data_IF_086743040479
#
_entry.id   IF_086743040479
#
_cell.length_a   1.000
_cell.length_b   1.000
_cell.length_c   1.000
_cell.angle_alpha   90.00
_cell.angle_beta   90.00
_cell.angle_gamma   90.00
#
_symmetry.space_group_name_H-M   'P 1'
#
loop_
_entity.id
_entity.type
_entity.pdbx_description
1 polymer ?
#
# COMPACT_ATOMS: atom_id res chain seq x y z
N UNK A 1 20.63 21.24 -13.18
CA UNK A 1 20.68 20.89 -11.85
C UNK A 1 22.10 20.22 -11.36
N UNK A 2 22.82 20.75 -10.13
CA UNK A 2 23.38 20.21 -9.46
C UNK A 2 23.62 19.05 -8.74
N UNK A 3 24.19 18.49 -8.50
CA UNK A 3 24.32 17.25 -7.29
C UNK A 3 23.79 17.48 -5.75
N UNK A 4 23.45 18.71 -5.38
CA UNK A 4 23.21 19.29 -3.99
C UNK A 4 21.76 19.90 -4.47
N UNK A 5 21.57 19.73 -5.64
CA UNK A 5 20.11 20.01 -6.29
C UNK A 5 19.41 19.00 -6.45
N UNK A 6 19.69 17.78 -6.94
CA UNK A 6 19.04 16.62 -6.73
C UNK A 6 19.03 15.72 -5.81
N UNK A 7 19.91 16.07 -4.52
CA UNK A 7 19.25 15.15 -3.11
C UNK A 7 18.74 16.13 -2.72
N UNK A 8 18.00 17.48 -2.52
CA UNK A 8 17.41 17.86 -1.94
C UNK A 8 15.79 17.63 -2.69
N UNK A 9 15.59 17.58 -3.93
CA UNK A 9 14.72 17.12 -4.24
C UNK A 9 14.41 15.78 -4.19
N UNK A 10 15.14 14.72 -3.83
CA UNK A 10 15.20 12.97 -3.49
C UNK A 10 14.32 13.59 -1.83
N UNK A 11 15.15 13.98 -0.92
CA UNK A 11 14.44 13.67 0.01
C UNK A 11 13.14 14.29 0.52
N UNK A 12 12.67 15.15 -0.32
CA UNK A 12 11.43 15.31 -0.23
C UNK A 12 10.58 13.79 -0.36
N UNK A 13 11.11 13.31 -1.58
CA UNK A 13 9.91 11.90 -2.00
C UNK A 13 10.04 10.97 -1.22
N UNK A 14 11.77 10.99 -0.71
CA UNK A 14 11.95 9.58 0.45
C UNK A 14 11.34 10.13 1.98
N UNK A 15 10.61 11.01 2.23
CA UNK A 15 9.65 11.74 3.09
C UNK A 15 8.72 11.62 3.37
N UNK A 16 8.20 11.61 2.12
CA UNK A 16 6.71 10.71 1.40
C UNK A 16 6.33 9.27 0.96
N UNK A 17 7.49 8.49 1.34
CA UNK A 17 7.82 7.26 1.09
C UNK A 17 7.39 6.94 -0.34
N UNK A 18 7.53 7.86 -1.02
CA UNK A 18 7.52 7.45 -2.78
C UNK A 18 8.62 7.37 -3.34
N UNK A 19 8.71 5.99 -3.77
CA UNK A 19 9.67 4.93 -4.30
C UNK A 19 10.33 5.48 -5.95
N UNK A 20 9.99 6.95 -6.11
CA UNK A 20 10.01 7.53 -7.06
C UNK A 20 10.09 8.97 -7.46
N UNK A 21 10.99 9.66 -7.73
CA UNK A 21 10.54 11.40 -8.34
C UNK A 21 9.20 11.72 -8.70
N UNK A 22 8.25 12.59 -8.70
CA UNK A 22 7.32 12.70 -9.59
C UNK A 22 8.04 13.76 -10.51
N UNK A 23 7.63 13.34 -12.11
CA UNK A 23 7.73 13.79 -12.79
C UNK A 23 7.14 15.61 -13.31
N UNK A 24 8.16 16.35 -13.73
CA UNK A 24 8.11 17.74 -13.96
C UNK A 24 7.80 18.20 -15.24
N UNK A 25 7.27 17.33 -15.84
CA UNK A 25 7.80 17.75 -17.60
C UNK A 25 6.83 18.66 -18.05
N UNK A 26 5.59 18.53 -17.56
CA UNK A 26 3.90 19.29 -17.38
C UNK A 26 3.35 19.09 -18.84
N UNK A 27 3.42 17.66 -19.30
CA UNK A 27 2.55 17.15 -20.29
C UNK A 27 1.55 16.73 -19.40
N UNK A 28 0.54 16.58 -20.22
CA UNK A 28 -0.82 16.42 -19.86
C UNK A 28 -0.73 14.74 -19.95
N UNK A 29 -0.16 13.83 -21.40
CA UNK A 29 0.41 12.78 -21.72
C UNK A 29 1.42 12.21 -21.39
N UNK A 30 1.32 12.73 -19.96
CA UNK A 30 2.77 12.33 -19.22
C UNK A 30 2.83 10.35 -18.83
N UNK A 31 3.55 9.51 -19.48
CA UNK A 31 3.57 8.22 -19.57
C UNK A 31 3.71 7.96 -18.06
N UNK A 32 4.93 8.76 -17.60
CA UNK A 32 5.33 8.53 -16.19
C UNK A 32 4.49 8.76 -15.22
N UNK A 33 3.42 9.52 -15.60
CA UNK A 33 2.39 10.23 -14.28
C UNK A 33 1.33 8.84 -14.17
N UNK A 34 1.14 8.48 -15.32
CA UNK A 34 0.14 6.90 -15.62
C UNK A 34 0.81 5.98 -14.40
N UNK A 35 2.25 5.39 -14.78
CA UNK A 35 2.61 4.71 -13.76
C UNK A 35 2.40 4.69 -12.65
N UNK A 36 2.74 5.61 -11.72
CA UNK A 36 2.35 5.85 -10.36
C UNK A 36 1.15 5.71 -9.68
N UNK A 37 -0.10 5.59 -10.65
CA UNK A 37 -1.06 5.04 -10.42
C UNK A 37 -1.29 3.86 -9.98
N UNK A 38 -0.84 2.90 -10.88
CA UNK A 38 -1.06 1.95 -11.15
C UNK A 38 -0.12 1.03 -9.92
N UNK A 39 0.82 1.55 -9.26
CA UNK A 39 1.94 0.93 -8.33
C UNK A 39 1.00 1.11 -7.33
N UNK A 40 0.34 -0.03 -6.29
CA UNK A 40 0.34 0.22 -5.35
C UNK A 40 1.04 -0.48 -4.04
N UNK A 41 1.50 0.91 -3.81
CA UNK A 41 3.21 0.83 -2.82
C UNK A 41 2.74 -0.19 -1.84
N UNK A 42 1.76 -0.32 -0.71
CA UNK A 42 1.58 -1.46 0.34
C UNK A 42 0.83 -2.31 0.08
N UNK A 43 1.66 -3.54 0.13
CA UNK A 43 1.19 -4.89 0.33
C UNK A 43 0.67 -5.35 1.85
N UNK A 44 -0.29 -5.29 2.78
CA UNK A 44 -0.16 -5.70 3.95
C UNK A 44 -0.73 -7.04 3.85
N UNK A 45 -0.67 -8.00 4.59
CA UNK A 45 -0.38 -9.08 5.24
C UNK A 45 -1.26 -9.59 6.20
N UNK A 46 -2.14 -10.03 5.93
CA UNK A 46 -3.28 -10.21 7.37
C UNK A 46 -3.97 -11.67 6.94
N UNK A 47 -2.99 -12.23 8.67
CA UNK A 47 -3.87 -14.01 9.06
C UNK A 47 -5.29 -14.00 9.82
N UNK A 48 -5.68 -14.59 9.09
CA UNK A 48 -7.00 -14.89 9.60
C UNK A 48 -7.54 -16.37 9.40
N UNK A 49 -8.48 -17.03 10.31
CA UNK A 49 -8.95 -18.24 9.86
C UNK A 49 -10.28 -18.16 8.77
N UNK A 50 -10.32 -19.00 8.05
CA UNK A 50 -11.05 -19.21 6.66
C UNK A 50 -12.68 -18.64 7.43
N UNK A 51 -12.74 -19.55 8.55
CA UNK A 51 -13.60 -19.35 8.74
C UNK A 51 -14.31 -17.64 9.41
N UNK A 52 -13.72 -17.19 9.92
CA UNK A 52 -13.79 -15.69 9.60
C UNK A 52 -13.55 -14.67 8.88
N UNK A 53 -13.00 -15.06 7.86
CA UNK A 53 -13.40 -14.79 6.57
C UNK A 53 -14.47 -15.14 5.86
N UNK A 54 -14.85 -15.73 6.09
CA UNK A 54 -16.38 -16.20 5.11
C UNK A 54 -17.49 -16.22 6.41
N UNK A 55 -17.12 -15.70 7.20
CA UNK A 55 -18.12 -15.15 8.25
C UNK A 55 -18.47 -15.74 9.35
N UNK A 56 -18.58 -17.28 9.16
CA UNK A 56 -18.96 -18.45 9.67
C UNK A 56 -18.26 -18.66 11.12
N UNK A 57 -17.52 -17.86 11.52
CA UNK A 57 -16.74 -18.12 12.68
C UNK A 57 -16.37 -16.22 13.22
N UNK A 58 -16.18 -15.91 14.41
CA UNK A 58 -15.57 -14.55 14.82
C UNK A 58 -14.29 -14.57 15.62
N UNK A 59 -13.21 -15.49 15.29
CA UNK A 59 -11.78 -15.60 15.66
C UNK A 59 -11.27 -14.21 15.04
N UNK A 60 -10.31 -13.48 15.92
CA UNK A 60 -9.48 -12.80 15.19
C UNK A 60 -8.87 -12.74 14.56
N UNK A 61 -8.18 -12.21 13.22
CA UNK A 61 -6.67 -11.94 12.44
C UNK A 61 -5.68 -11.11 13.30
N UNK A 62 -4.51 -11.37 12.39
CA UNK A 62 -3.38 -10.72 12.55
C UNK A 62 -2.54 -9.99 11.62
N UNK A 63 -2.62 -9.15 12.03
CA UNK A 63 -1.23 -7.84 11.42
C UNK A 63 -0.14 -7.57 12.00
N UNK A 64 0.86 -8.02 10.81
CA UNK A 64 2.24 -7.86 11.77
C UNK A 64 2.22 -6.31 11.83
N UNK A 65 2.94 -5.63 12.94
CA UNK A 65 3.25 -4.46 13.08
C UNK A 65 2.17 -3.63 13.90
N UNK A 66 0.92 -4.48 13.60
CA UNK A 66 -0.56 -3.98 14.08
C UNK A 66 -1.18 -4.68 15.31
N UNK A 67 -0.69 -5.68 15.31
CA UNK A 67 -1.27 -6.74 16.51
C UNK A 67 -2.46 -7.39 15.85
N UNK A 68 -3.26 -7.68 16.64
CA UNK A 68 -4.56 -8.39 16.64
C UNK A 68 -5.65 -7.71 16.02
N UNK A 69 -6.06 -8.13 15.01
CA UNK A 69 -7.28 -7.30 13.91
C UNK A 69 -8.52 -8.02 14.47
N UNK A 70 -9.86 -7.60 14.53
CA UNK A 70 -11.22 -7.83 14.53
C UNK A 70 -11.57 -8.39 13.76
N UNK A 71 -12.30 -9.42 14.21
CA UNK A 71 -13.35 -10.29 12.94
C UNK A 71 -14.05 -9.38 11.80
N UNK A 72 -14.37 -8.42 12.31
CA UNK A 72 -14.91 -7.33 11.27
C UNK A 72 -14.36 -6.58 10.21
N UNK A 73 -13.07 -6.58 11.47
CA UNK A 73 -11.88 -5.82 10.36
C UNK A 73 -11.41 -6.82 9.39
N UNK A 74 -10.91 -7.78 9.65
CA UNK A 74 -10.36 -8.74 8.70
C UNK A 74 -11.39 -9.11 7.70
N UNK A 75 -13.10 -9.40 7.71
CA UNK A 75 -14.19 -9.15 6.79
C UNK A 75 -14.61 -7.83 6.02
N UNK A 76 -13.35 -7.19 6.40
CA UNK A 76 -14.10 -5.80 5.80
C UNK A 76 -12.47 -5.65 4.78
N UNK A 77 -11.20 -6.09 4.83
CA UNK A 77 -10.52 -5.96 3.71
C UNK A 77 -10.21 -7.28 3.40
N UNK A 78 -11.00 -8.45 3.48
CA UNK A 78 -11.40 -9.68 2.95
C UNK A 78 -12.02 -9.02 1.58
N UNK A 79 -12.62 -8.54 1.77
CA UNK A 79 -13.66 -7.65 0.28
C UNK A 79 -12.61 -7.19 -0.67
N UNK A 80 -11.72 -6.92 0.02
CA UNK A 80 -10.40 -6.19 -1.58
C UNK A 80 -9.15 -6.62 -1.64
N UNK A 81 -9.32 -7.66 -0.79
CA UNK A 81 -7.58 -8.53 -0.71
C UNK A 81 -7.63 -9.90 -1.25
N UNK A 82 -6.96 -10.19 -2.37
CA UNK A 82 -6.25 -11.10 -2.95
C UNK A 82 -5.98 -12.63 -1.93
N UNK A 83 -6.85 -13.26 -1.48
CA UNK A 83 -7.12 -14.50 -0.96
C UNK A 83 -5.92 -15.66 -0.94
N UNK A 84 -5.25 -15.89 -0.22
CA UNK A 84 -4.31 -17.00 -0.38
C UNK A 84 -4.58 -18.30 0.35
N UNK A 85 -4.99 -19.56 0.16
CA UNK A 85 -5.35 -20.59 0.84
C UNK A 85 -4.29 -20.97 1.50
#
# INVERSE_FOLDING_TARGET
RTHNQLRADATGAVGRWESSLACQCGSEDCAVAAVKESAAQVVIHILAEQATVDGTGDKAGYLSGFGVLPAEEVRAAAKTAKLKL
#
